data_IF_562177860291
#
_entry.id   IF_562177860291
#
_cell.length_a   1.000
_cell.length_b   1.000
_cell.length_c   1.000
_cell.angle_alpha   90.00
_cell.angle_beta   90.00
_cell.angle_gamma   90.00
#
_symmetry.space_group_name_H-M   'P 1'
#
loop_
_entity.id
_entity.type
_entity.pdbx_description
1 polymer ?
#
# COMPACT_ATOMS: atom_id res chain seq x y z
N UNK A 1 0.79 -2.21 4.03
CA UNK A 1 -0.51 -2.34 3.95
C UNK A 1 -0.54 -2.64 2.16
N UNK A 2 -1.74 -3.14 1.91
CA UNK A 2 -1.77 -3.35 0.47
C UNK A 2 -3.56 -3.52 0.43
N UNK A 3 -3.72 -3.81 -0.89
CA UNK A 3 -4.89 -4.16 -1.92
C UNK A 3 -4.88 -5.00 -2.55
N UNK A 4 -5.67 -6.24 -1.52
CA UNK A 4 -5.20 -7.41 -2.04
C UNK A 4 -6.44 -8.13 -3.34
N UNK A 5 -6.39 -8.78 -4.28
CA UNK A 5 -7.39 -8.72 -5.29
C UNK A 5 -6.47 -8.58 -6.43
N UNK A 6 -6.93 -9.08 -7.54
CA UNK A 6 -6.41 -9.17 -9.08
C UNK A 6 -7.09 -10.17 -9.85
N UNK A 7 -6.84 -9.78 -10.90
CA UNK A 7 -6.79 -10.62 -12.11
C UNK A 7 -5.89 -12.06 -11.81
N UNK A 8 -6.62 -13.24 -12.77
CA UNK A 8 -5.72 -14.33 -12.58
C UNK A 8 -4.18 -14.00 -13.15
N UNK A 9 -3.17 -14.57 -12.96
CA UNK A 9 -1.97 -14.46 -12.87
C UNK A 9 -1.12 -13.52 -13.60
N UNK A 10 -0.33 -12.98 -13.53
CA UNK A 10 0.49 -13.62 -12.44
C UNK A 10 0.69 -12.43 -11.33
N UNK A 11 -0.35 -12.11 -10.52
CA UNK A 11 -0.67 -11.13 -9.29
C UNK A 11 -1.80 -11.55 -8.26
N UNK A 12 -1.66 -11.26 -7.21
CA UNK A 12 -2.52 -11.72 -5.65
C UNK A 12 -2.83 -10.56 -5.32
N UNK A 13 -2.49 -9.09 -5.77
CA UNK A 13 -2.87 -8.13 -4.84
C UNK A 13 -2.23 -6.78 -6.30
N UNK A 14 -3.19 -6.14 -6.16
CA UNK A 14 -3.60 -4.50 -7.29
C UNK A 14 -2.29 -4.22 -6.18
N UNK A 15 -1.86 -3.59 -5.20
CA UNK A 15 -0.98 -2.80 -4.72
C UNK A 15 -0.55 -3.06 -3.41
N UNK A 16 0.78 -3.20 -3.23
CA UNK A 16 1.31 -3.13 -1.51
C UNK A 16 2.61 -1.66 -1.23
N UNK A 17 2.33 -0.92 -0.47
CA UNK A 17 3.65 -0.57 0.23
C UNK A 17 4.55 -1.38 1.10
N UNK A 18 5.76 -1.26 0.96
CA UNK A 18 7.08 -2.03 1.89
C UNK A 18 7.70 -1.00 2.36
N UNK A 19 9.04 -1.31 3.09
CA UNK A 19 9.73 -0.77 4.01
C UNK A 19 11.20 -1.35 3.43
N UNK A 20 11.77 -0.53 3.38
CA UNK A 20 13.38 -1.15 2.69
C UNK A 20 14.27 -0.10 3.14
N UNK A 21 15.25 -0.15 4.02
CA UNK A 21 16.03 0.86 4.08
C UNK A 21 15.64 2.70 4.72
N UNK A 22 14.63 2.23 5.59
CA UNK A 22 14.43 3.04 6.22
C UNK A 22 13.12 4.15 5.70
N UNK A 23 12.98 3.74 4.58
CA UNK A 23 12.07 4.23 3.05
C UNK A 23 10.85 3.71 2.53
N UNK A 24 9.52 4.47 2.83
CA UNK A 24 8.42 3.16 2.99
C UNK A 24 8.59 3.68 0.85
N UNK A 25 8.10 2.49 -0.12
CA UNK A 25 8.07 2.23 -1.22
C UNK A 25 6.64 1.59 -1.34
N UNK A 26 6.28 1.96 -2.79
CA UNK A 26 5.47 1.08 -3.61
C UNK A 26 6.79 -0.30 -4.21
N UNK A 27 6.14 -1.41 -3.75
CA UNK A 27 7.23 -2.78 -4.01
C UNK A 27 8.49 -2.35 -3.53
N UNK A 28 9.38 -2.21 -4.27
CA UNK A 28 11.10 -2.31 -4.12
C UNK A 28 11.78 -0.91 -4.81
N UNK A 29 10.47 0.09 -5.76
CA UNK A 29 11.15 0.94 -6.32
C UNK A 29 11.24 2.17 -6.03
N UNK A 30 9.34 2.49 -6.44
CA UNK A 30 9.14 4.19 -6.09
C UNK A 30 9.25 4.26 -4.31
N UNK A 31 9.97 5.42 -4.51
CA UNK A 31 10.33 5.82 -2.97
C UNK A 31 8.77 6.62 -2.63
N UNK A 32 8.03 6.69 -1.54
CA UNK A 32 6.61 7.40 -1.48
C UNK A 32 7.23 8.31 0.04
N UNK A 33 8.38 7.80 0.44
CA UNK A 33 8.59 8.91 2.35
C UNK A 33 9.80 8.38 2.39
N UNK A 34 10.58 8.90 2.79
CA UNK A 34 11.80 8.73 3.33
C UNK A 34 12.11 8.83 4.53
N UNK A 35 12.82 8.18 5.21
CA UNK A 35 13.00 8.23 6.82
C UNK A 35 12.01 8.14 7.82
N UNK A 36 11.21 6.67 7.68
CA UNK A 36 9.88 6.82 7.94
C UNK A 36 9.87 6.53 9.49
N UNK A 37 10.67 5.48 9.84
CA UNK A 37 10.99 5.01 11.36
C UNK A 37 11.03 5.99 12.48
N UNK A 38 10.00 5.59 13.14
CA UNK A 38 9.83 6.69 14.56
C UNK A 38 8.84 7.56 14.41
N UNK A 39 8.52 7.96 13.08
CA UNK A 39 7.52 8.90 12.58
C UNK A 39 6.08 8.63 12.63
N UNK A 40 5.05 9.27 12.86
CA UNK A 40 3.60 9.63 12.35
C UNK A 40 4.01 10.27 11.29
N UNK A 41 3.02 9.43 10.17
CA UNK A 41 2.59 10.00 8.83
C UNK A 41 1.08 9.03 8.52
N UNK A 42 0.53 10.08 7.57
CA UNK A 42 -0.87 10.01 7.31
C UNK A 42 -0.63 9.02 5.92
N UNK A 43 -1.05 8.03 5.79
CA UNK A 43 -1.41 6.95 4.59
C UNK A 43 -2.71 7.08 3.84
N UNK A 44 -2.77 7.52 2.63
CA UNK A 44 -4.41 7.34 1.99
C UNK A 44 -3.82 6.29 0.70
N UNK A 45 -4.44 5.35 0.39
CA UNK A 45 -4.95 4.55 -0.06
C UNK A 45 -5.86 4.73 -1.31
N UNK A 46 -6.41 4.94 -2.47
CA UNK A 46 -7.55 5.04 -3.02
C UNK A 46 -7.52 3.94 -4.24
N UNK A 47 -8.59 2.76 -4.45
CA UNK A 47 -8.12 2.19 -5.54
C UNK A 47 -9.91 2.20 -6.17
N UNK A 48 -9.91 2.90 -7.83
CA UNK A 48 -10.84 3.16 -8.50
C UNK A 48 -10.92 2.15 -9.21
N UNK A 49 -11.74 1.21 -8.94
CA UNK A 49 -12.17 -0.07 -9.84
C UNK A 49 -12.59 -0.04 -10.86
N UNK A 50 -13.34 1.21 -11.54
CA UNK A 50 -14.22 0.97 -12.57
C UNK A 50 -12.41 1.78 -13.24
N UNK A 51 -11.90 3.13 -13.14
CA UNK A 51 -11.30 3.26 -13.24
C UNK A 51 -9.73 2.41 -13.88
N UNK A 52 -9.80 1.24 -13.34
CA UNK A 52 -8.54 0.32 -12.62
C UNK A 52 -7.10 1.27 -12.29
N UNK A 53 -7.53 1.71 -11.33
CA UNK A 53 -6.41 2.99 -11.08
C UNK A 53 -6.59 2.86 -9.50
N UNK A 54 -5.61 3.08 -9.01
CA UNK A 54 -4.81 3.00 -7.56
C UNK A 54 -3.47 4.70 -6.86
N UNK A 55 -4.17 5.14 -6.38
CA UNK A 55 -3.43 6.47 -5.97
C UNK A 55 -2.83 6.07 -4.54
N UNK A 56 -2.06 6.82 -4.80
CA UNK A 56 -0.99 6.73 -2.67
C UNK A 56 -0.57 7.82 -2.61
N UNK A 57 -1.05 8.33 -1.32
CA UNK A 57 -1.05 9.57 -0.81
C UNK A 57 0.12 9.39 0.69
N UNK A 58 0.76 10.05 0.46
CA UNK A 58 1.21 10.65 2.00
C UNK A 58 1.20 11.90 2.51
N UNK A 59 0.63 12.28 3.67
CA UNK A 59 0.08 13.38 4.41
C UNK A 59 -0.87 14.25 3.62
N UNK A 60 -1.31 13.89 2.80
CA UNK A 60 -2.79 13.94 1.73
C UNK A 60 -1.95 14.84 0.35
N UNK A 61 -0.76 14.95 0.37
CA UNK A 61 0.11 15.21 -1.04
C UNK A 61 0.13 13.23 -1.79
N UNK A 62 -0.51 13.71 -3.06
CA UNK A 62 -0.30 12.05 -3.90
C UNK A 62 1.18 12.14 -4.60
N UNK A 63 1.66 11.35 -3.74
CA UNK A 63 3.16 10.37 -4.12
C UNK A 63 2.80 9.59 -5.36
N UNK A 64 1.99 8.77 -5.51
CA UNK A 64 2.21 7.71 -6.86
C UNK A 64 0.72 7.43 -7.44
N UNK A 65 0.34 7.39 -9.11
CA UNK A 65 -0.77 6.89 -9.23
C UNK A 65 0.12 5.82 -10.54
N UNK A 66 -0.61 4.52 -10.46
CA UNK A 66 -0.57 3.67 -11.01
C UNK A 66 -2.28 2.57 -11.33
N UNK A 67 -1.62 1.89 -12.46
CA UNK A 67 -2.89 0.82 -12.84
C UNK A 67 -3.15 -0.26 -11.89
N UNK A 68 -4.35 -0.54 -11.62
CA UNK A 68 -4.79 -1.46 -10.79
C UNK A 68 -4.56 -2.63 -12.07
N UNK A 69 -4.52 -4.02 -11.24
CA UNK A 69 -4.81 -4.92 -11.43
C UNK A 69 -5.52 -6.19 -12.05
N UNK A 70 -6.82 -5.30 -12.20
CA UNK A 70 -7.87 -6.23 -12.37
C UNK A 70 -8.59 -6.79 -11.08
N UNK A 71 -9.39 -8.27 -11.24
CA UNK A 71 -10.01 -8.72 -10.23
C UNK A 71 -11.46 -8.27 -9.80
N UNK A 72 -12.34 -8.90 -9.37
CA UNK A 72 -13.95 -9.04 -8.49
C UNK A 72 -13.94 -8.85 -7.69
N UNK A 73 -13.19 -8.89 -6.58
CA UNK A 73 -13.37 -8.90 -4.99
C UNK A 73 -12.08 -8.36 -4.65
N UNK A 74 -11.47 -6.90 -3.96
CA UNK A 74 -10.60 -6.45 -3.17
C UNK A 74 -10.77 -6.50 -1.79
N UNK A 75 -9.70 -6.63 -1.30
CA UNK A 75 -9.79 -6.30 0.37
C UNK A 75 -8.30 -5.32 1.06
N UNK A 76 -8.62 -3.77 1.57
CA UNK A 76 -7.89 -3.55 1.90
C UNK A 76 -7.03 -4.28 3.37
N UNK A 77 -5.72 -4.17 3.37
CA UNK A 77 -4.99 -4.71 4.23
C UNK A 77 -3.46 -3.83 5.00
N UNK A 78 -4.01 -3.78 6.11
CA UNK A 78 -2.71 -2.93 7.02
C UNK A 78 -2.03 -3.79 8.45
N UNK A 79 -0.99 -3.54 8.77
CA UNK A 79 0.15 -3.95 9.45
C UNK A 79 1.39 -4.69 8.93
N UNK A 80 1.82 -5.49 9.33
CA UNK A 80 3.24 -6.19 9.23
C UNK A 80 2.58 -7.16 8.35
N UNK A 81 3.55 -7.18 7.42
CA UNK A 81 3.68 -8.92 6.13
C UNK A 81 4.83 -8.84 5.75
N UNK A 82 5.30 -10.17 6.79
CA UNK A 82 6.96 -10.23 6.10
C UNK A 82 6.92 -10.64 4.73
N UNK A 83 8.17 -9.93 3.43
CA UNK A 83 8.54 -10.60 2.49
C UNK A 83 9.96 -11.27 2.07
N UNK A 84 10.10 -12.10 1.09
CA UNK A 84 11.22 -12.63 1.19
C UNK A 84 12.21 -11.80 1.50
N UNK A 85 13.68 -11.87 2.46
CA UNK A 85 14.68 -11.06 3.18
C UNK A 85 14.36 -10.31 4.07
N UNK A 86 13.08 -11.44 4.80
CA UNK A 86 12.53 -10.00 5.82
C UNK A 86 13.74 -9.60 7.20
N UNK A 87 13.46 -8.59 7.60
CA UNK A 87 14.11 -8.35 9.05
C UNK A 87 13.83 -9.12 10.23
N UNK A 88 15.01 -9.56 11.32
CA UNK A 88 14.14 -10.52 12.32
C UNK A 88 12.85 -9.79 13.04
N UNK A 89 13.25 -8.44 13.36
CA UNK A 89 12.05 -7.83 13.80
C UNK A 89 11.26 -6.70 13.19
N UNK A 90 10.29 -7.18 12.97
CA UNK A 90 8.76 -6.13 11.94
C UNK A 90 7.97 -5.10 12.74
N UNK A 91 7.98 -4.06 12.96
CA UNK A 91 6.69 -3.67 13.44
C UNK A 91 6.10 -2.86 12.60
N UNK A 92 4.48 -2.50 13.05
CA UNK A 92 4.30 -1.30 12.50
C UNK A 92 3.06 -1.22 13.58
N UNK A 93 2.92 0.09 13.86
CA UNK A 93 1.98 0.94 14.25
C UNK A 93 0.83 1.62 13.94
N UNK A 94 -0.77 1.31 13.83
CA UNK A 94 -1.27 1.95 13.07
C UNK A 94 -2.70 2.55 14.28
N UNK A 95 -2.77 3.82 13.96
CA UNK A 95 -4.55 4.39 14.10
C UNK A 95 -5.14 4.87 13.48
N UNK A 96 -6.18 5.49 14.12
CA UNK A 96 -7.11 5.93 12.90
C UNK A 96 -7.69 5.76 11.36
N UNK A 97 -7.45 4.15 12.08
CA UNK A 97 -8.07 3.52 10.59
C UNK A 97 -9.88 3.81 10.09
N UNK A 98 -9.58 3.82 8.33
CA UNK A 98 -10.89 4.02 8.27
C UNK A 98 -11.01 3.41 6.50
N UNK A 99 -11.54 2.91 6.89
CA UNK A 99 -12.19 2.37 5.05
C UNK A 99 -13.60 2.91 4.82
N UNK A 100 -13.46 3.49 3.80
CA UNK A 100 -14.81 4.19 2.94
C UNK A 100 -14.49 3.84 1.47
N UNK A 101 -16.29 3.57 1.57
CA UNK A 101 -16.61 3.24 0.09
C UNK A 101 -17.05 4.49 -0.79
N UNK A 102 -16.97 4.46 -2.02
CA UNK A 102 -18.00 5.60 -2.53
C UNK A 102 -19.18 4.92 -2.13
N UNK A 103 -20.44 5.91 -2.06
CA UNK A 103 -21.77 5.83 -1.90
C UNK A 103 -22.38 5.77 -3.36
#
# INVERSE_FOLDING_TARGET
>A
MQVFGASPPPHASTAMVRVYDGNLTYYRKNVLAENIYDKWFRLNVIHDVDASRVEIYIDGELKLQVDGRGGVSHAFKCGVYAQANDSYYMESRWKDIKVLRKL
#
